data_IF_495338519591
#
_entry.id   IF_495338519591
#
_cell.length_a   1.000
_cell.length_b   1.000
_cell.length_c   1.000
_cell.angle_alpha   90.00
_cell.angle_beta   90.00
_cell.angle_gamma   90.00
#
_symmetry.space_group_name_H-M   'P 1'
#
loop_
_entity.id
_entity.type
_entity.pdbx_description
1 polymer ?
#
# COMPACT_ATOMS: atom_id res chain seq x y z
N UNK A 1 -4.44 -2.48 18.59
CA UNK A 1 -3.51 -1.66 17.22
C UNK A 1 -4.73 -0.90 16.88
N UNK A 2 -6.29 -1.86 16.05
CA UNK A 2 -7.52 -0.67 16.18
C UNK A 2 -7.27 0.62 16.34
N UNK A 3 -8.08 0.51 18.05
CA UNK A 3 -8.24 1.37 18.74
C UNK A 3 -7.12 2.26 18.99
N UNK A 4 -5.76 2.06 18.83
CA UNK A 4 -4.38 3.20 19.31
C UNK A 4 -4.86 4.23 17.35
N UNK A 5 -4.83 3.40 16.45
CA UNK A 5 -4.98 4.51 15.94
C UNK A 5 -5.83 5.21 15.34
N UNK A 6 -6.81 4.55 15.57
CA UNK A 6 -8.61 5.73 15.94
C UNK A 6 -8.17 6.95 16.81
N UNK A 7 -7.45 6.73 18.00
CA UNK A 7 -7.28 7.49 18.84
C UNK A 7 -6.01 8.19 18.66
N UNK A 8 -5.24 8.17 17.87
CA UNK A 8 -4.17 8.79 16.78
C UNK A 8 -4.90 9.45 16.09
N UNK A 9 -5.41 9.27 15.33
CA UNK A 9 -6.06 10.02 13.92
C UNK A 9 -7.41 11.49 15.27
N UNK A 10 -7.94 10.68 15.69
CA UNK A 10 -8.66 11.83 16.65
C UNK A 10 -7.74 12.73 17.09
N UNK A 11 -6.49 12.53 17.72
CA UNK A 11 -5.73 13.17 18.65
C UNK A 11 -4.98 14.15 17.68
N UNK A 12 -5.27 14.18 16.53
CA UNK A 12 -4.64 14.60 14.99
C UNK A 12 -5.23 15.77 14.46
N UNK A 13 -6.21 15.13 14.38
CA UNK A 13 -7.65 15.96 14.12
C UNK A 13 -7.86 17.26 14.86
N UNK A 14 -7.47 16.92 16.49
CA UNK A 14 -7.80 18.14 16.97
C UNK A 14 -6.65 19.33 16.58
N UNK A 15 -5.59 18.58 16.31
CA UNK A 15 -3.78 19.30 16.33
C UNK A 15 -4.49 20.75 15.10
N UNK A 16 -5.25 20.67 14.26
CA UNK A 16 -6.00 21.62 13.40
C UNK A 16 -5.93 20.97 12.20
N UNK A 17 -6.54 21.95 10.72
CA UNK A 17 -6.35 21.05 9.16
C UNK A 17 -5.03 20.82 8.69
N UNK A 18 -5.16 19.57 8.35
CA UNK A 18 -4.05 19.22 7.51
C UNK A 18 -4.42 18.78 6.18
N UNK A 19 -3.93 18.83 5.11
CA UNK A 19 -3.79 19.44 3.58
C UNK A 19 -4.05 16.89 3.40
N UNK A 20 -2.78 16.78 3.96
CA UNK A 20 -2.77 15.58 3.63
C UNK A 20 -2.18 14.51 5.16
N UNK A 21 -2.50 13.23 5.62
CA UNK A 21 -1.97 12.26 6.40
C UNK A 21 -0.93 11.47 5.52
N UNK A 22 -0.38 11.02 5.81
CA UNK A 22 0.41 9.94 5.66
C UNK A 22 0.95 8.80 6.50
N UNK A 23 0.27 7.51 6.55
CA UNK A 23 0.33 6.19 7.52
C UNK A 23 1.07 5.36 6.75
N UNK A 24 2.30 5.40 7.67
CA UNK A 24 3.23 4.09 6.93
C UNK A 24 3.00 2.85 8.04
N UNK A 25 3.02 1.97 7.16
CA UNK A 25 2.77 0.56 7.84
C UNK A 25 4.21 -0.15 8.17
N UNK A 26 4.73 -1.50 8.99
CA UNK A 26 5.90 -1.92 8.93
C UNK A 26 5.78 -2.69 7.47
N UNK A 27 6.73 -3.31 7.13
CA UNK A 27 7.03 -4.22 5.99
C UNK A 27 6.24 -5.85 6.55
N UNK A 28 6.14 -5.88 7.16
CA UNK A 28 5.03 -7.25 7.83
C UNK A 28 3.73 -7.38 8.22
N UNK A 29 2.99 -6.00 7.85
CA UNK A 29 1.45 -5.65 8.60
C UNK A 29 0.82 -5.60 7.32
N UNK A 30 -0.09 -6.88 7.47
CA UNK A 30 -1.25 -6.70 6.78
C UNK A 30 -2.14 -4.95 6.47
N UNK A 31 -2.11 -4.52 4.97
CA UNK A 31 -2.83 -3.42 5.16
C UNK A 31 -4.35 -3.28 5.72
N UNK A 32 -5.38 -4.71 5.40
CA UNK A 32 -6.67 -4.72 5.55
C UNK A 32 -7.14 -3.90 6.78
N UNK A 33 -6.28 -4.61 8.12
CA UNK A 33 -7.37 -3.68 9.19
C UNK A 33 -6.94 -2.53 9.50
N UNK A 34 -5.93 -1.37 8.68
CA UNK A 34 -5.80 0.01 9.04
C UNK A 34 -6.86 0.44 7.81
N UNK A 35 -7.00 -0.27 6.50
CA UNK A 35 -8.16 0.00 5.83
C UNK A 35 -9.66 0.09 6.51
N UNK A 36 -9.95 -0.98 6.68
CA UNK A 36 -10.91 -1.40 7.64
C UNK A 36 -11.12 -0.41 8.50
N UNK A 37 -10.63 0.10 9.40
CA UNK A 37 -10.67 1.13 10.51
C UNK A 37 -10.92 2.64 9.70
N UNK A 38 -10.95 3.14 8.63
CA UNK A 38 -11.69 3.81 7.66
C UNK A 38 -12.88 3.97 7.85
N UNK A 39 -13.67 2.71 7.77
CA UNK A 39 -15.03 2.76 7.25
C UNK A 39 -15.48 2.27 8.65
N UNK A 40 -15.12 1.72 9.55
CA UNK A 40 -15.92 1.06 10.81
C UNK A 40 -15.91 2.29 11.89
N UNK A 41 -14.82 3.27 11.57
CA UNK A 41 -15.31 4.22 12.66
C UNK A 41 -15.58 5.52 11.95
N UNK A 42 -17.01 5.88 12.82
CA UNK A 42 -17.64 6.71 12.27
C UNK A 42 -16.46 8.55 12.54
N UNK A 43 -15.91 8.41 13.79
CA UNK A 43 -15.12 9.45 13.79
C UNK A 43 -13.84 9.30 12.91
N UNK A 44 -13.35 8.50 12.94
CA UNK A 44 -12.84 8.88 11.43
C UNK A 44 -13.18 9.01 10.35
N UNK A 45 -13.98 8.12 9.38
CA UNK A 45 -15.05 8.77 8.53
C UNK A 45 -15.61 9.87 8.44
N UNK A 46 -15.66 10.67 9.27
CA UNK A 46 -16.62 12.22 9.05
C UNK A 46 -15.55 13.22 9.20
N UNK A 47 -14.00 12.97 9.56
CA UNK A 47 -13.09 13.86 9.35
C UNK A 47 -11.83 13.38 8.14
N UNK A 48 -11.53 12.06 7.78
CA UNK A 48 -10.34 11.68 7.05
C UNK A 48 -11.22 10.56 5.84
N UNK A 49 -10.69 10.95 5.02
CA UNK A 49 -10.93 10.16 3.83
C UNK A 49 -9.73 9.41 3.05
N UNK A 50 -10.11 7.95 3.07
CA UNK A 50 -8.70 7.37 2.92
C UNK A 50 -8.78 7.30 1.09
N UNK A 51 -7.62 8.22 0.48
CA UNK A 51 -7.17 8.37 -0.42
C UNK A 51 -6.72 7.71 -1.74
N UNK A 52 -5.48 6.47 -0.68
CA UNK A 52 -5.25 5.41 -1.40
C UNK A 52 -4.22 4.90 -0.48
N UNK A 53 -4.14 3.54 -1.28
CA UNK A 53 -3.21 2.80 -0.45
C UNK A 53 -1.93 2.61 -1.70
N UNK A 54 -0.32 2.67 -1.27
CA UNK A 54 0.18 2.75 -1.80
C UNK A 54 1.75 1.91 -1.39
N UNK A 55 1.60 0.85 -2.43
CA UNK A 55 2.86 -0.14 -1.84
C UNK A 55 4.07 0.58 -2.27
N UNK A 56 5.35 0.15 -1.57
CA UNK A 56 6.73 0.50 -1.93
C UNK A 56 7.07 -0.42 -1.99
N UNK A 57 8.08 -1.36 -3.03
CA UNK A 57 8.45 -2.48 -3.17
C UNK A 57 10.27 -2.21 -3.66
N UNK A 58 10.70 -3.59 -3.31
CA UNK A 58 12.34 -3.33 -3.71
C UNK A 58 12.26 -4.06 -4.68
N UNK A 59 13.10 -3.51 -6.19
CA UNK A 59 12.41 -4.24 -7.37
C UNK A 59 13.78 -5.79 -7.31
N UNK A 60 14.54 -5.61 -6.37
CA UNK A 60 15.83 -6.61 -6.46
C UNK A 60 14.84 -8.08 -5.57
N UNK A 61 14.29 -7.30 -4.51
CA UNK A 61 14.06 -8.34 -3.08
C UNK A 61 12.66 -8.58 -3.78
N UNK A 62 11.53 -8.12 -4.11
CA UNK A 62 10.28 -8.40 -3.75
C UNK A 62 9.71 -9.53 -4.35
N UNK A 63 10.61 -10.14 -5.44
CA UNK A 63 10.24 -11.89 -6.10
C UNK A 63 10.37 -12.95 -4.66
N UNK A 64 11.82 -12.60 -4.18
CA UNK A 64 12.03 -13.69 -2.97
C UNK A 64 10.92 -13.57 -1.70
N UNK A 65 9.96 -12.21 -1.85
CA UNK A 65 8.93 -12.09 -0.48
C UNK A 65 7.71 -12.79 -1.36
N UNK A 66 7.17 -12.65 -2.69
CA UNK A 66 6.18 -12.78 -3.23
C UNK A 66 6.09 -14.72 -3.46
N UNK A 67 7.31 -15.14 -4.32
CA UNK A 67 7.39 -16.66 -3.81
C UNK A 67 7.92 -17.04 -2.91
N UNK A 68 7.76 -16.80 -1.50
CA UNK A 68 8.17 -17.68 -0.02
C UNK A 68 6.99 -18.11 0.09
N UNK A 69 6.88 -19.59 0.45
CA UNK A 69 6.43 -20.05 1.17
C UNK A 69 6.31 -20.30 2.24
N UNK A 70 5.40 -19.80 3.08
CA UNK A 70 4.87 -19.28 4.28
C UNK A 70 4.60 -21.23 5.08
N UNK A 71 5.00 -21.48 6.26
CA UNK A 71 5.03 -22.71 6.94
C UNK A 71 3.45 -22.41 7.22
N UNK A 72 2.77 -23.19 7.47
CA UNK A 72 1.20 -24.11 8.42
C UNK A 72 0.44 -22.85 7.25
N UNK A 73 0.30 -23.04 6.16
CA UNK A 73 -0.57 -22.16 5.17
C UNK A 73 -1.07 -20.62 5.28
N UNK A 74 0.47 -19.82 6.69
CA UNK A 74 0.06 -18.74 7.09
C UNK A 74 0.16 -17.87 5.47
N UNK A 75 -0.59 -16.76 6.01
CA UNK A 75 -0.90 -15.52 4.57
C UNK A 75 0.72 -14.91 4.10
N UNK A 76 0.86 -14.98 3.18
CA UNK A 76 2.03 -14.17 2.52
C UNK A 76 2.07 -12.68 2.67
N UNK A 77 2.28 -11.72 4.13
CA UNK A 77 2.29 -10.64 3.47
C UNK A 77 2.48 -9.95 2.99
N UNK A 78 3.66 -10.35 2.04
CA UNK A 78 4.12 -9.14 0.91
C UNK A 78 2.77 -9.22 -0.35
N UNK A 79 2.55 -10.62 -0.37
CA UNK A 79 1.10 -10.64 -1.30
C UNK A 79 0.28 -10.05 -1.37
N UNK A 80 0.05 -9.96 0.12
CA UNK A 80 -1.68 -8.84 0.34
C UNK A 80 -0.66 -7.48 0.41
N UNK A 81 -0.39 -7.16 0.83
CA UNK A 81 0.22 -6.05 0.67
C UNK A 81 0.06 -5.08 -1.15
N UNK A 82 0.65 -6.04 -2.00
CA UNK A 82 0.52 -5.99 -3.47
C UNK A 82 -0.75 -5.87 -3.70
N UNK A 83 -1.57 -6.95 -3.56
CA UNK A 83 -2.76 -7.49 -3.88
C UNK A 83 -3.87 -6.20 -3.15
N UNK A 84 -3.50 -5.73 -2.34
CA UNK A 84 -4.78 -4.53 -1.53
C UNK A 84 -4.34 -2.82 -1.80
N UNK A 85 -3.38 -3.01 -3.01
CA UNK A 85 -2.63 -1.68 -3.39
C UNK A 85 -3.49 -1.14 -4.13
N UNK A 86 -3.87 0.42 -4.21
CA UNK A 86 -4.27 1.17 -5.83
C UNK A 86 -3.11 1.11 -6.16
N UNK A 87 -1.98 1.57 -5.69
CA UNK A 87 -0.74 2.02 -6.36
C UNK A 87 0.44 1.15 -6.26
N UNK A 88 1.41 1.10 -6.82
CA UNK A 88 2.68 0.13 -6.49
C UNK A 88 3.70 0.70 -7.02
N UNK A 89 4.58 1.00 -6.27
CA UNK A 89 6.30 1.92 -6.47
C UNK A 89 7.08 0.74 -6.71
N UNK A 90 7.84 0.18 -7.54
CA UNK A 90 8.46 -0.55 -7.89
C UNK A 90 10.17 0.03 -7.85
N UNK A 91 10.54 0.46 -6.45
CA UNK A 91 11.65 0.98 -6.21
C UNK A 91 12.90 0.45 -6.86
N UNK A 92 14.21 1.26 -6.76
CA UNK A 92 15.68 0.04 -6.77
C UNK A 92 15.89 -0.25 -8.43
N UNK A 93 15.22 0.27 -9.33
CA UNK A 93 15.06 -0.42 -10.48
C UNK A 93 16.58 -0.01 -11.36
N UNK A 94 17.35 0.56 -10.52
CA UNK A 94 18.65 0.61 -11.49
C UNK A 94 19.93 -0.47 -10.30
N UNK A 95 19.03 -1.29 -9.18
CA UNK A 95 19.79 -2.81 -8.98
C UNK A 95 19.60 -3.81 -9.75
N UNK A 96 18.71 -4.20 -11.11
CA UNK A 96 18.12 -4.90 -11.74
C UNK A 96 18.13 -4.50 -13.12
N UNK A 97 18.21 -5.82 -14.23
CA UNK A 97 18.26 -5.86 -15.28
C UNK A 97 16.64 -5.21 -16.10
N UNK A 98 16.80 -4.87 -17.42
CA UNK A 98 15.67 -4.89 -17.72
C UNK A 98 14.76 -5.45 -17.90
N UNK A 99 15.19 -6.88 -18.37
CA UNK A 99 14.35 -8.01 -18.47
C UNK A 99 14.47 -8.80 -16.63
N UNK A 100 14.55 -8.41 -15.63
CA UNK A 100 14.79 -8.70 -14.34
C UNK A 100 13.35 -7.60 -14.25
N UNK A 101 13.50 -6.34 -14.29
CA UNK A 101 12.21 -5.57 -14.03
C UNK A 101 11.12 -6.04 -14.92
N UNK A 102 11.05 -6.34 -16.05
CA UNK A 102 10.00 -7.24 -16.64
C UNK A 102 9.28 -7.83 -15.91
N UNK A 103 9.91 -9.01 -15.88
CA UNK A 103 9.84 -10.30 -14.51
C UNK A 103 8.84 -9.38 -13.64
N UNK A 104 9.71 -8.83 -12.74
CA UNK A 104 8.66 -8.17 -11.59
C UNK A 104 7.75 -7.92 -11.98
N UNK A 105 7.45 -6.71 -12.80
CA UNK A 105 6.23 -5.96 -13.15
C UNK A 105 5.22 -6.85 -13.59
N UNK A 106 5.91 -8.04 -14.27
CA UNK A 106 4.98 -9.11 -14.44
C UNK A 106 4.42 -9.99 -13.79
N UNK A 107 4.98 -10.23 -12.52
CA UNK A 107 4.64 -10.90 -11.50
C UNK A 107 3.66 -10.23 -10.54
N UNK A 108 4.21 -8.89 -10.35
CA UNK A 108 3.25 -7.93 -9.48
C UNK A 108 2.06 -7.62 -10.27
N UNK A 109 1.64 -7.79 -11.12
CA UNK A 109 0.48 -7.48 -12.25
C UNK A 109 0.05 -9.10 -12.60
N UNK A 110 0.48 -10.02 -11.94
CA UNK A 110 -0.14 -12.00 -11.86
C UNK A 110 -1.00 -11.42 -10.18
N UNK A 111 -0.23 -11.07 -9.42
CA UNK A 111 -1.25 -10.71 -8.22
C UNK A 111 -1.68 -9.45 -8.13
N UNK A 112 -1.72 -8.06 -8.89
CA UNK A 112 -2.63 -7.30 -9.15
C UNK A 112 -3.11 -6.61 -10.36
N UNK A 113 -4.12 -6.63 -10.40
CA UNK A 113 -4.15 -6.63 -12.57
C UNK A 113 -4.38 -5.18 -12.39
N UNK A 114 -4.69 -4.48 -11.27
CA UNK A 114 -5.40 -3.22 -11.41
C UNK A 114 -4.43 -1.85 -11.07
N UNK A 115 -3.65 -2.13 -9.95
CA UNK A 115 -2.67 -1.36 -9.69
C UNK A 115 -2.36 -0.60 -10.52
N UNK A 116 -2.51 0.84 -10.31
CA UNK A 116 -0.99 1.17 -11.31
C UNK A 116 0.65 1.09 -11.15
N UNK A 117 1.33 0.64 -11.44
CA UNK A 117 2.62 0.70 -11.42
C UNK A 117 3.71 1.70 -12.28
N UNK A 118 4.45 2.15 -10.74
CA UNK A 118 5.46 3.49 -11.53
C UNK A 118 6.76 2.83 -11.12
N UNK A 119 7.93 2.57 -12.01
CA UNK A 119 9.23 1.93 -11.70
C UNK A 119 9.90 3.33 -11.65
N UNK A 120 10.86 3.26 -10.31
CA UNK A 120 11.69 4.29 -10.01
C UNK A 120 13.41 4.09 -9.44
N UNK A 121 13.76 4.95 -8.87
CA UNK A 121 15.03 4.91 -8.17
C UNK A 121 14.89 6.23 -6.91
N UNK A 122 15.68 5.60 -5.92
CA UNK A 122 15.60 6.63 -5.48
C UNK A 122 14.33 7.21 -4.84
N UNK A 123 12.78 6.66 -5.09
CA UNK A 123 11.79 6.75 -4.54
C UNK A 123 11.26 8.01 -4.99
N UNK A 124 12.00 8.51 -6.01
CA UNK A 124 11.40 9.80 -6.97
C UNK A 124 9.88 9.46 -7.79
N UNK A 125 9.15 10.27 -7.25
CA UNK A 125 8.23 9.78 -7.96
C UNK A 125 7.14 11.29 -7.90
N UNK A 126 6.57 11.60 -8.77
CA UNK A 126 6.14 12.96 -8.85
C UNK A 126 4.77 12.76 -7.83
N UNK A 127 4.50 13.79 -6.77
CA UNK A 127 3.33 13.84 -5.18
C UNK A 127 1.90 13.67 -6.48
N UNK A 128 1.73 14.20 -7.61
CA UNK A 128 0.40 14.26 -7.73
C UNK A 128 0.02 12.54 -8.24
N UNK A 129 1.20 11.56 -8.21
CA UNK A 129 0.74 10.18 -8.68
C UNK A 129 0.41 9.34 -7.24
N UNK A 130 0.80 10.08 -6.21
CA UNK A 130 0.40 9.46 -5.01
C UNK A 130 -0.24 10.15 -3.70
N UNK A 131 -1.00 11.34 -4.00
CA UNK A 131 -1.33 12.10 -3.11
C UNK A 131 -2.65 12.83 -4.16
N UNK A 132 -3.93 12.66 -3.28
CA UNK A 132 -5.02 13.22 -3.94
C UNK A 132 -5.95 12.76 -5.30
N UNK A 133 -5.50 11.37 -5.20
CA UNK A 133 -5.58 10.26 -6.40
C UNK A 133 -7.17 9.87 -6.53
N UNK A 134 -7.86 9.48 -4.94
CA UNK A 134 -9.05 9.35 -4.68
C UNK A 134 -8.66 7.83 -5.39
N UNK A 135 -8.28 6.94 -5.15
CA UNK A 135 -8.18 5.81 -5.97
C UNK A 135 -8.40 4.17 -5.44
N UNK A 136 -8.82 5.09 -3.88
CA UNK A 136 -9.41 3.71 -2.82
C UNK A 136 -10.51 3.72 -3.37
N UNK A 137 -11.16 2.14 -3.65
CA UNK A 137 -12.42 1.78 -3.88
C UNK A 137 -12.80 0.45 -2.45
N UNK A 138 -13.67 0.45 -1.74
CA UNK A 138 -14.01 -0.42 -1.05
C UNK A 138 -14.55 -1.75 -1.76
N UNK A 139 -15.05 -1.44 -2.68
CA UNK A 139 -16.00 -2.94 -4.13
C UNK A 139 -14.70 -3.73 -4.17
N UNK A 140 -13.65 -2.91 -4.94
CA UNK A 140 -12.27 -3.51 -5.52
C UNK A 140 -12.25 -4.36 -3.70
N UNK A 141 -12.03 -4.19 -2.79
CA UNK A 141 -11.96 -4.70 -1.62
C UNK A 141 -12.41 -5.84 -1.05
N UNK A 142 -13.63 -6.13 -1.72
CA UNK A 142 -14.56 -7.45 -0.98
C UNK A 142 -14.57 -8.08 -2.09
N UNK A 143 -13.93 -7.81 -3.55
CA UNK A 143 -13.67 -8.87 -4.36
C UNK A 143 -12.33 -10.25 -4.07
#
# INVERSE_FOLDING_TARGET
>A
MRGDLIRALAELNKRGPFDAVLLETTGLADPTPVALSFFKSAVVNMNFKLDAIVCLVDAKHVMQHLTEVKADNAVNESVQQVAFSDKIIVNKMDLVSAEELDDVVGNIKGVNSFAKIICTQNSKVDLKEILGISSFSIERSLE
#
